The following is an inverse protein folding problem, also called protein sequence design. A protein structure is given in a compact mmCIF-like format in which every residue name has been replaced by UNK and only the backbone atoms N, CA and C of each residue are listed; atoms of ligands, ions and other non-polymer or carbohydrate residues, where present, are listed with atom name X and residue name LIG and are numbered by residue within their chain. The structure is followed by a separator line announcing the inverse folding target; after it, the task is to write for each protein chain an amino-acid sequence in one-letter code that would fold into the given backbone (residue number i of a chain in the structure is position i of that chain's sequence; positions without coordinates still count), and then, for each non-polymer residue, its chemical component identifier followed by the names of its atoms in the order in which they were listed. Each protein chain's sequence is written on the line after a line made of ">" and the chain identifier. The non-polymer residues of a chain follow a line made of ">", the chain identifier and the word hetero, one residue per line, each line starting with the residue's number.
data_IF_964478319735
#
_entry.id   IF_964478319735
#
_cell.length_a   1.000
_cell.length_b   1.000
_cell.length_c   1.000
_cell.angle_alpha   90.00
_cell.angle_beta   90.00
_cell.angle_gamma   90.00
#
_symmetry.space_group_name_H-M   'P 1'
#
loop_
_entity.id
_entity.type
_entity.pdbx_description
1 polymer ?
#
# COMPACT_ATOMS: atom_id res chain seq x y z
N UNK A 1 -13.96 18.64 -4.40
CA UNK A 1 -13.74 19.39 -5.32
C UNK A 1 -15.04 19.92 -6.47
N UNK A 2 -14.54 21.24 -7.01
CA UNK A 2 -16.03 21.45 -8.15
C UNK A 2 -15.57 20.46 -9.64
N UNK A 3 -17.04 20.07 -9.78
CA UNK A 3 -17.51 19.35 -11.17
C UNK A 3 -16.34 19.75 -12.13
N UNK A 4 -16.51 21.39 -12.24
CA UNK A 4 -15.27 21.71 -13.42
C UNK A 4 -14.01 21.42 -13.15
N UNK A 5 -13.07 21.39 -12.00
CA UNK A 5 -11.85 20.76 -11.73
C UNK A 5 -12.03 19.54 -12.35
N UNK A 6 -12.74 18.49 -11.94
CA UNK A 6 -12.58 16.84 -12.70
C UNK A 6 -12.21 17.06 -14.23
N UNK A 7 -13.69 18.06 -14.81
CA UNK A 7 -13.49 17.47 -16.19
C UNK A 7 -12.30 18.53 -17.15
N UNK A 8 -11.69 19.54 -16.64
CA UNK A 8 -10.41 19.95 -17.01
C UNK A 8 -9.13 19.71 -16.26
N UNK A 9 -8.74 18.98 -15.24
CA UNK A 9 -7.68 18.64 -14.88
C UNK A 9 -7.73 17.01 -14.76
N UNK A 10 -8.41 16.15 -14.57
CA UNK A 10 -8.56 14.49 -15.26
C UNK A 10 -7.60 14.51 -16.89
N UNK A 11 -8.27 14.97 -17.58
CA UNK A 11 -8.01 14.86 -19.07
C UNK A 11 -6.43 15.00 -18.84
N UNK A 12 -5.51 16.10 -18.83
CA UNK A 12 -4.29 16.47 -18.32
C UNK A 12 -3.56 15.65 -17.95
N UNK A 13 -4.30 15.04 -16.43
CA UNK A 13 -3.53 14.00 -15.53
C UNK A 13 -3.32 12.84 -16.53
N UNK A 14 -4.50 12.23 -17.07
CA UNK A 14 -4.53 10.97 -18.15
C UNK A 14 -3.28 10.67 -18.92
N UNK A 15 -3.35 12.31 -19.76
CA UNK A 15 -2.43 12.07 -20.96
C UNK A 15 -0.55 12.22 -19.98
N UNK A 16 -0.47 12.78 -19.17
CA UNK A 16 0.64 12.90 -18.15
C UNK A 16 0.81 11.06 -17.55
N UNK A 17 -0.02 10.57 -17.58
CA UNK A 17 -0.26 9.13 -16.87
C UNK A 17 0.06 8.40 -17.85
N UNK A 18 0.34 8.46 -19.35
CA UNK A 18 0.14 7.51 -20.32
C UNK A 18 1.14 7.69 -20.91
N UNK A 19 1.92 9.18 -20.83
CA UNK A 19 3.48 9.76 -21.06
C UNK A 19 4.17 8.97 -20.00
N UNK A 20 3.98 8.87 -18.54
CA UNK A 20 4.65 8.74 -17.72
C UNK A 20 4.64 6.96 -17.74
N UNK A 21 3.94 6.44 -18.15
CA UNK A 21 3.63 4.80 -18.40
C UNK A 21 4.67 4.45 -19.47
N UNK A 22 4.76 5.31 -20.61
CA UNK A 22 5.69 4.77 -21.67
C UNK A 22 6.99 5.20 -21.55
N UNK A 23 7.09 5.96 -20.49
CA UNK A 23 8.57 6.60 -20.44
C UNK A 23 9.33 4.87 -19.41
N UNK A 24 8.39 5.04 -18.29
CA UNK A 24 8.93 3.70 -17.39
C UNK A 24 9.01 2.29 -17.98
N UNK A 25 7.81 2.48 -18.76
CA UNK A 25 8.21 0.79 -20.06
C UNK A 25 9.49 0.81 -20.68
N UNK A 26 10.23 2.01 -21.16
CA UNK A 26 10.89 2.25 -22.14
C UNK A 26 12.59 2.14 -20.89
N UNK A 27 12.32 2.93 -19.80
CA UNK A 27 13.16 2.75 -19.12
C UNK A 27 14.05 1.24 -18.60
N UNK A 28 12.62 0.37 -18.37
CA UNK A 28 12.47 -0.79 -18.23
C UNK A 28 13.69 -1.98 -18.50
N UNK A 29 13.90 -1.61 -20.22
CA UNK A 29 14.93 -1.92 -20.85
C UNK A 29 16.41 -1.66 -20.88
N UNK A 30 16.45 -0.81 -19.92
CA UNK A 30 17.71 -0.52 -19.70
C UNK A 30 18.32 -1.34 -18.50
N UNK A 31 20.03 -1.24 -17.66
CA UNK A 31 20.25 -1.88 -16.38
C UNK A 31 19.85 -1.13 -15.77
N UNK A 32 19.48 -1.99 -14.58
CA UNK A 32 19.16 -1.39 -13.25
C UNK A 32 20.28 -0.21 -12.65
N UNK A 33 21.10 -0.48 -12.80
CA UNK A 33 22.77 -0.31 -12.24
C UNK A 33 22.17 1.62 -12.79
N UNK A 34 22.06 1.63 -14.14
CA UNK A 34 22.04 3.24 -14.52
C UNK A 34 20.40 3.93 -14.15
N UNK A 35 19.62 2.96 -13.58
CA UNK A 35 18.60 3.46 -13.54
C UNK A 35 17.59 3.51 -12.22
N UNK A 36 17.83 2.22 -11.79
CA UNK A 36 17.30 1.95 -10.54
C UNK A 36 16.70 3.43 -9.46
N UNK A 37 17.47 3.52 -9.12
CA UNK A 37 17.46 4.94 -8.04
C UNK A 37 15.70 5.98 -8.77
N UNK A 38 16.22 6.23 -10.06
CA UNK A 38 15.24 7.14 -10.66
C UNK A 38 14.18 6.45 -10.74
N UNK A 39 14.00 5.73 -11.61
CA UNK A 39 12.76 4.45 -11.60
C UNK A 39 12.09 4.57 -10.47
N UNK A 40 12.20 4.02 -9.35
CA UNK A 40 11.59 3.92 -8.08
C UNK A 40 11.51 5.56 -7.47
N UNK A 41 11.80 6.73 -7.86
CA UNK A 41 10.97 7.57 -8.04
C UNK A 41 10.14 8.19 -8.64
N UNK A 42 10.65 7.65 -10.03
CA UNK A 42 9.45 8.04 -11.47
C UNK A 42 8.31 7.04 -11.04
N UNK A 43 7.92 5.54 -11.03
CA UNK A 43 6.77 4.95 -10.55
C UNK A 43 6.17 5.29 -9.08
N UNK A 44 6.65 6.01 -8.47
CA UNK A 44 6.15 6.89 -7.34
C UNK A 44 5.38 7.66 -7.25
N UNK A 45 6.48 9.11 -8.47
CA UNK A 45 5.32 9.69 -9.32
C UNK A 45 3.84 9.94 -10.09
N UNK A 46 4.17 8.45 -10.86
CA UNK A 46 3.10 7.32 -11.21
C UNK A 46 1.60 7.38 -10.34
N UNK A 47 2.41 6.25 -9.85
CA UNK A 47 1.28 6.26 -8.51
C UNK A 47 1.09 7.88 -8.19
N UNK A 48 1.72 8.70 -7.96
CA UNK A 48 0.94 10.15 -7.49
C UNK A 48 -0.28 10.89 -8.50
N UNK A 49 0.15 10.51 -9.79
CA UNK A 49 -0.51 10.65 -10.87
C UNK A 49 -1.78 10.03 -10.89
N UNK A 50 -1.64 8.86 -11.16
CA UNK A 50 -2.47 8.08 -10.93
C UNK A 50 -3.87 8.53 -9.79
N UNK A 51 -3.54 8.40 -8.55
CA UNK A 51 -4.42 8.79 -7.89
C UNK A 51 -5.08 10.18 -8.29
N UNK A 52 -4.08 11.59 -8.78
CA UNK A 52 -5.13 12.29 -9.20
C UNK A 52 -6.06 12.44 -10.14
N UNK A 53 -5.70 11.46 -11.06
CA UNK A 53 -6.52 10.49 -12.45
C UNK A 53 -7.84 10.40 -11.98
N UNK A 54 -7.49 9.73 -10.81
CA UNK A 54 -8.83 8.95 -10.10
C UNK A 54 -9.63 10.13 -9.20
N UNK A 55 -9.28 11.29 -8.87
CA UNK A 55 -9.39 12.67 -8.03
C UNK A 55 -9.16 12.10 -6.65
N UNK A 56 -8.49 11.39 -6.15
CA UNK A 56 -8.66 11.28 -4.55
C UNK A 56 -8.01 12.32 -4.05
N UNK A 57 -8.29 12.64 -2.57
CA UNK A 57 -7.68 13.83 -2.06
C UNK A 57 -6.57 12.86 -1.18
N UNK A 58 -5.78 12.46 -1.19
CA UNK A 58 -4.84 11.58 0.28
C UNK A 58 -4.64 12.67 1.07
N UNK A 59 -4.65 12.30 2.17
CA UNK A 59 -4.52 13.23 3.53
C UNK A 59 -3.51 12.17 4.34
N UNK A 60 -2.74 12.56 4.47
CA UNK A 60 -1.69 12.15 5.37
C UNK A 60 -1.78 12.79 6.97
N UNK A 61 -2.15 12.03 8.26
CA UNK A 61 -2.35 12.29 8.98
C UNK A 61 -1.54 11.81 10.66
N UNK A 62 -0.96 12.46 11.25
CA UNK A 62 0.28 12.38 11.88
C UNK A 62 -0.57 11.79 13.06
N UNK A 63 -0.76 10.82 13.90
CA UNK A 63 -1.38 10.70 15.48
C UNK A 63 -0.23 9.97 16.16
N UNK A 64 1.13 10.02 15.52
CA UNK A 64 2.00 9.79 16.67
C UNK A 64 2.86 10.98 17.05
N UNK A 65 3.35 10.93 18.21
CA UNK A 65 4.49 12.10 19.06
C UNK A 65 5.78 11.40 18.81
N UNK A 66 6.48 10.45 18.22
CA UNK A 66 7.29 10.11 17.49
C UNK A 66 7.48 10.12 16.31
N UNK A 67 8.68 10.87 15.41
CA UNK A 67 8.95 10.49 14.39
C UNK A 67 8.86 9.35 13.89
N UNK A 68 8.39 9.49 12.21
CA UNK A 68 8.33 8.24 11.76
C UNK A 68 9.77 7.35 11.17
N UNK A 69 10.19 6.81 11.55
CA UNK A 69 11.57 5.80 11.66
C UNK A 69 11.90 5.73 10.17
N UNK A 70 13.43 5.69 9.27
CA UNK A 70 13.93 5.77 8.06
C UNK A 70 13.58 4.33 7.65
N UNK A 71 13.98 3.60 8.65
CA UNK A 71 13.75 1.94 8.08
C UNK A 71 12.34 1.48 9.20
N UNK A 72 11.35 1.13 7.97
CA UNK A 72 9.89 0.16 8.93
C UNK A 72 9.39 -0.92 7.88
N UNK A 73 8.77 -1.78 8.88
CA UNK A 73 7.75 -2.37 7.73
C UNK A 73 6.21 -1.74 8.04
N UNK A 74 5.66 -1.09 6.87
CA UNK A 74 4.07 -0.42 7.18
C UNK A 74 3.28 -1.80 7.54
N UNK A 75 2.38 -1.69 8.04
CA UNK A 75 1.50 -2.65 8.46
C UNK A 75 -0.09 -1.71 7.93
N UNK A 76 -1.15 -2.00 7.03
CA UNK A 76 -2.53 -0.92 6.70
C UNK A 76 -3.14 -2.25 6.60
N UNK A 77 -4.80 -2.02 6.84
CA UNK A 77 -5.68 -2.44 6.64
C UNK A 77 -5.61 -2.27 5.15
N UNK A 78 -6.33 -3.13 4.31
CA UNK A 78 -6.80 -3.20 2.91
C UNK A 78 -8.27 -3.30 2.46
N UNK A 79 -8.85 -2.25 2.54
CA UNK A 79 -10.36 -2.42 2.16
C UNK A 79 -10.73 -2.23 0.37
N UNK A 80 -9.49 -1.58 -0.03
CA UNK A 80 -9.68 -1.85 -1.45
C UNK A 80 -8.13 -1.76 -2.23
N UNK A 81 -8.31 -1.63 -3.96
CA UNK A 81 -6.85 -1.91 -4.57
C UNK A 81 -6.46 -0.43 -4.49
N UNK A 82 -6.90 0.70 -4.22
CA UNK A 82 -6.46 2.08 -4.05
C UNK A 82 -4.58 2.31 -3.27
N UNK A 83 -5.11 1.02 -2.34
CA UNK A 83 -3.61 1.03 -2.06
C UNK A 83 -2.43 1.07 -2.38
N UNK A 84 -3.14 0.22 -3.50
CA UNK A 84 -1.76 -0.39 -4.51
C UNK A 84 -0.96 0.97 -5.07
N UNK A 85 -1.72 2.03 -5.06
CA UNK A 85 -1.30 3.19 -5.89
C UNK A 85 -1.01 4.33 -4.79
N UNK A 86 -1.87 4.44 -3.93
CA UNK A 86 -1.83 5.46 -2.61
C UNK A 86 -0.91 5.34 -2.02
N UNK A 87 -0.45 3.75 -1.30
CA UNK A 87 0.71 4.05 -0.52
C UNK A 87 2.13 4.22 -0.95
N UNK A 88 2.53 4.05 -2.26
CA UNK A 88 3.64 4.08 -3.03
C UNK A 88 3.67 5.99 -3.42
N UNK A 89 2.40 6.53 -3.26
CA UNK A 89 2.31 7.55 -3.78
C UNK A 89 2.79 8.41 -2.21
N UNK A 90 2.43 8.07 -1.27
CA UNK A 90 2.71 8.60 -0.04
C UNK A 90 4.30 8.27 0.90
N UNK A 91 4.41 7.05 0.59
CA UNK A 91 5.32 6.49 1.28
C UNK A 91 6.64 5.86 0.31
N UNK A 92 7.90 6.57 0.92
CA UNK A 92 8.87 5.53 0.00
C UNK A 92 9.41 4.00 0.94
N UNK A 93 8.39 3.54 -0.34
CA UNK A 93 8.20 1.63 0.31
C UNK A 93 8.30 1.09 -0.97
N UNK A 94 8.34 -0.55 -0.77
CA UNK A 94 8.49 -1.27 -2.00
C UNK A 94 6.75 -2.50 -1.69
N UNK A 95 6.41 -2.42 -2.92
CA UNK A 95 5.29 -2.82 -2.74
C UNK A 95 5.15 -4.34 -2.51
N UNK A 96 3.99 -4.79 -1.72
CA UNK A 96 4.25 -6.61 -2.35
C UNK A 96 3.23 -6.84 -3.57
N UNK A 97 3.04 -7.99 -4.34
CA UNK A 97 2.36 -8.49 -5.32
C UNK A 97 2.55 -9.73 -5.28
N UNK A 98 0.98 -10.34 -5.45
CA UNK A 98 0.69 -11.89 -6.29
C UNK A 98 1.58 -11.89 -7.25
N UNK A 99 2.14 -13.25 -7.80
CA UNK A 99 3.56 -13.23 -8.89
C UNK A 99 2.38 -12.77 -10.02
N UNK A 100 1.26 -13.21 -9.94
CA UNK A 100 0.51 -13.35 -11.53
C UNK A 100 0.48 -11.66 -11.85
N UNK A 101 0.44 -11.29 -11.16
CA UNK A 101 0.84 -9.35 -11.45
C UNK A 101 1.64 -9.43 -12.05
N UNK A 102 2.51 -10.09 -12.11
CA UNK A 102 3.80 -10.35 -12.92
C UNK A 102 3.74 -10.27 -14.68
N UNK A 103 2.41 -11.05 -14.92
CA UNK A 103 2.01 -11.38 -16.42
C UNK A 103 1.36 -10.53 -16.75
N UNK A 104 1.20 -9.25 -16.11
CA UNK A 104 -0.04 -8.17 -17.00
C UNK A 104 1.33 -7.33 -17.90
N UNK A 105 0.94 -7.64 -19.17
CA UNK A 105 1.61 -6.86 -20.19
C UNK A 105 2.49 -5.68 -20.15
N UNK A 106 1.79 -4.59 -19.10
CA UNK A 106 2.94 -3.29 -19.02
C UNK A 106 3.24 -3.13 -17.94
N UNK A 107 1.98 -3.09 -17.33
CA UNK A 107 1.95 -2.85 -15.68
C UNK A 107 3.31 -4.02 -14.49
N UNK A 108 3.02 -5.40 -15.39
CA UNK A 108 4.01 -6.35 -15.12
C UNK A 108 5.61 -6.29 -14.47
N UNK A 109 5.86 -5.81 -15.99
CA UNK A 109 6.96 -5.35 -16.21
C UNK A 109 7.49 -3.72 -15.53
N UNK A 110 6.67 -3.04 -15.32
CA UNK A 110 6.41 -1.43 -14.23
C UNK A 110 7.05 -1.84 -13.33
N UNK A 111 6.30 -2.23 -12.83
CA UNK A 111 6.27 -3.33 -11.22
C UNK A 111 7.34 -4.18 -10.76
N UNK A 112 7.83 -4.93 -11.74
CA UNK A 112 8.86 -5.49 -11.68
C UNK A 112 10.15 -4.96 -11.33
N UNK A 113 10.57 -4.10 -12.52
CA UNK A 113 11.65 -3.15 -12.59
C UNK A 113 11.98 -1.89 -11.62
N UNK A 114 10.62 -1.53 -10.92
CA UNK A 114 10.46 -0.43 -9.57
C UNK A 114 10.90 -1.70 -8.26
N UNK A 115 11.01 -2.83 -8.45
CA UNK A 115 11.18 -3.20 -7.40
C UNK A 115 10.21 -4.26 -6.48
N UNK A 116 8.99 -4.07 -6.97
CA UNK A 116 7.91 -5.04 -6.70
C UNK A 116 8.26 -6.42 -6.06
N UNK A 117 8.12 -6.90 -4.97
CA UNK A 117 8.05 -7.80 -4.52
C UNK A 117 7.16 -9.12 -4.78
N UNK A 118 7.41 -10.29 -5.35
CA UNK A 118 6.33 -11.00 -6.23
C UNK A 118 6.75 -12.31 -4.81
N UNK A 119 5.19 -12.35 -4.64
CA UNK A 119 5.11 -13.03 -3.64
C UNK A 119 3.99 -14.41 -4.27
N UNK A 120 4.37 -15.54 -4.04
CA UNK A 120 3.54 -17.04 -4.16
C UNK A 120 2.98 -17.58 -2.88
N UNK A 121 1.86 -17.70 -3.02
CA UNK A 121 1.24 -18.00 -1.52
C UNK A 121 0.72 -19.49 -1.33
N UNK A 122 0.25 -20.02 -2.09
CA UNK A 122 0.16 -21.46 -2.57
C UNK A 122 0.40 -22.46 -1.79
N UNK A 123 1.45 -22.83 -1.92
CA UNK A 123 2.12 -23.86 -1.01
C UNK A 123 3.33 -23.41 0.09
N UNK A 124 3.02 -24.24 0.58
CA UNK A 124 4.28 -23.99 2.23
C UNK A 124 5.67 -23.59 2.04
N UNK A 125 5.94 -23.87 0.80
CA UNK A 125 7.42 -24.05 0.24
C UNK A 125 7.30 -22.42 -0.58
N UNK A 126 6.21 -22.33 -1.12
CA UNK A 126 6.67 -21.03 -1.80
C UNK A 126 6.25 -20.30 -0.50
N UNK A 127 5.45 -19.94 0.73
CA UNK A 127 5.45 -19.42 1.71
C UNK A 127 6.90 -18.74 2.16
N UNK A 128 7.73 -19.89 2.39
CA UNK A 128 9.10 -20.19 3.36
C UNK A 128 9.81 -19.23 2.03
N UNK A 129 9.38 -19.44 1.27
CA UNK A 129 10.95 -18.42 -0.32
C UNK A 129 10.52 -16.93 0.14
N UNK A 130 8.92 -16.70 -0.27
CA UNK A 130 8.29 -15.43 -0.20
C UNK A 130 9.41 -15.07 1.31
N UNK A 131 8.69 -15.11 2.50
CA UNK A 131 9.12 -14.79 3.65
C UNK A 131 10.86 -14.49 3.72
N UNK A 132 11.24 -15.64 3.11
CA UNK A 132 13.04 -15.06 2.94
C UNK A 132 13.27 -14.19 2.45
N UNK A 133 12.65 -13.70 1.24
CA UNK A 133 12.95 -13.18 0.41
C UNK A 133 12.31 -11.63 0.77
N UNK A 134 11.23 -11.26 1.56
CA UNK A 134 11.03 -10.29 2.57
C UNK A 134 12.09 -9.62 3.40
N UNK A 135 12.79 -11.09 4.28
CA UNK A 135 13.82 -10.56 5.13
C UNK A 135 14.49 -9.96 4.27
N UNK A 136 15.12 -10.76 3.61
CA UNK A 136 16.60 -9.98 2.86
C UNK A 136 16.17 -9.11 1.85
N UNK A 137 14.92 -8.23 1.99
CA UNK A 137 14.96 -7.16 1.39
C UNK A 137 14.70 -6.29 2.63
N UNK A 138 13.91 -6.66 3.42
CA UNK A 138 13.99 -5.71 4.51
C UNK A 138 15.69 -4.90 5.56
N UNK A 139 16.25 -6.11 4.98
CA UNK A 139 17.93 -6.36 5.69
C UNK A 139 18.71 -5.82 5.13
N UNK A 140 17.85 -5.39 3.66
CA UNK A 140 18.72 -4.77 2.93
C UNK A 140 18.65 -3.24 2.69
N UNK A 141 17.80 -2.56 4.12
CA UNK A 141 17.56 -1.35 4.16
C UNK A 141 16.19 -0.67 3.65
N UNK A 142 15.35 -1.89 2.83
CA UNK A 142 13.77 -1.73 2.06
C UNK A 142 12.83 -1.45 3.23
N UNK A 143 12.00 -0.30 2.97
CA UNK A 143 10.84 -0.65 3.68
C UNK A 143 9.77 -0.91 2.97
N UNK A 144 9.26 -1.78 3.53
CA UNK A 144 7.62 -2.79 2.73
C UNK A 144 6.34 -2.29 3.11
N UNK A 145 5.82 -2.28 2.60
CA UNK A 145 3.91 -2.51 3.08
C UNK A 145 3.43 -4.04 3.08
N UNK A 146 3.09 -4.02 3.89
CA UNK A 146 1.76 -5.19 4.17
C UNK A 146 0.76 -5.40 4.63
N UNK A 147 -0.06 -5.78 3.86
CA UNK A 147 -1.57 -5.76 4.34
C UNK A 147 -1.98 -7.02 5.16
N UNK A 148 -1.66 -7.61 6.79
CA UNK A 148 -1.88 -8.78 7.34
C UNK A 148 -3.06 -9.47 7.02
N UNK A 149 -4.17 -8.49 6.84
CA UNK A 149 -5.46 -9.26 6.46
C UNK A 149 -5.66 -10.19 5.19
N UNK A 150 -4.32 -10.14 4.49
CA UNK A 150 -3.94 -11.36 3.92
C UNK A 150 -4.98 -11.29 2.02
N UNK A 151 -5.04 -9.98 2.06
CA UNK A 151 -6.23 -9.42 0.85
C UNK A 151 -7.07 -8.42 1.17
N UNK A 152 -8.00 -8.44 0.42
CA UNK A 152 -9.20 -6.69 0.72
C UNK A 152 -10.43 -7.64 1.36
N UNK A 153 -10.92 -7.78 2.19
CA UNK A 153 -11.25 -8.06 3.40
C UNK A 153 -12.59 -7.74 3.22
N UNK A 154 -13.15 -6.49 2.96
CA UNK A 154 -13.91 -5.86 3.08
C UNK A 154 -13.53 -4.23 4.11
N UNK A 155 -14.65 -3.24 4.19
CA UNK A 155 -13.96 -2.50 5.08
C UNK A 155 -14.23 -2.24 6.23
N UNK A 156 -14.15 -3.35 6.93
CA UNK A 156 -14.01 -3.60 8.51
C UNK A 156 -12.53 -4.59 9.09
N UNK A 157 -12.36 -3.94 10.01
CA UNK A 157 -11.17 -5.02 10.00
C UNK A 157 -11.31 -6.39 10.39
N UNK A 158 -10.31 -6.86 9.58
CA UNK A 158 -10.40 -8.50 9.56
C UNK A 158 -10.40 -8.95 10.96
N UNK A 159 -11.12 -9.93 11.20
CA UNK A 159 -10.90 -11.21 12.48
C UNK A 159 -9.60 -11.66 12.78
N UNK A 160 -8.76 -11.27 12.06
CA UNK A 160 -7.19 -11.61 12.28
C UNK A 160 -6.33 -11.24 11.56
N UNK A 161 -5.28 -10.95 12.01
CA UNK A 161 -3.83 -10.66 11.35
C UNK A 161 -3.37 -11.14 11.45
N UNK A 162 -2.41 -11.81 10.44
CA UNK A 162 -1.14 -12.96 9.71
C UNK A 162 -0.22 -12.38 9.91
N UNK A 163 0.44 -13.44 10.60
CA UNK A 163 1.56 -13.25 11.57
C UNK A 163 3.08 -12.98 10.34
N UNK A 164 3.10 -12.79 9.01
CA UNK A 164 4.45 -13.11 8.31
C UNK A 164 4.96 -11.70 8.56
N UNK A 165 4.43 -10.19 8.66
CA UNK A 165 4.70 -9.23 8.61
C UNK A 165 5.26 -8.80 10.59
N UNK A 166 4.79 -9.61 11.00
CA UNK A 166 5.26 -8.99 12.64
C UNK A 166 6.55 -10.26 12.64
N UNK A 167 6.84 -11.57 12.11
CA UNK A 167 8.05 -12.45 12.13
C UNK A 167 8.87 -11.93 11.19
N UNK A 168 8.78 -10.97 10.30
CA UNK A 168 9.89 -10.13 9.56
C UNK A 168 10.70 -9.17 10.54
N UNK A 169 9.62 -8.61 11.36
CA UNK A 169 10.06 -7.91 12.23
C UNK A 169 10.78 -8.10 13.22
N UNK A 170 10.29 -8.95 13.86
CA UNK A 170 10.87 -9.37 15.14
C UNK A 170 12.42 -10.53 14.77
N UNK A 171 12.45 -10.83 13.25
CA UNK A 171 14.14 -11.38 12.54
C UNK A 171 15.04 -10.18 12.35
N UNK A 172 14.28 -9.42 12.23
CA UNK A 172 14.90 -8.28 11.74
C UNK A 172 15.57 -7.16 12.56
N UNK A 173 14.46 -7.31 13.24
CA UNK A 173 14.83 -5.46 14.31
C UNK A 173 14.31 -4.55 13.70
N UNK A 174 13.27 -4.52 12.65
CA UNK A 174 12.81 -3.51 12.28
C UNK A 174 11.40 -3.02 12.91
N UNK A 175 11.20 -1.95 13.36
CA UNK A 175 9.75 -1.53 13.94
C UNK A 175 8.81 -2.02 12.89
N UNK A 176 7.75 -2.05 13.20
CA UNK A 176 6.13 -1.60 12.44
C UNK A 176 5.43 -0.69 12.33
N UNK A 177 5.46 -0.25 11.51
CA UNK A 177 4.76 1.68 11.39
C UNK A 177 3.18 1.41 11.13
N UNK A 178 2.19 1.14 12.46
CA UNK A 178 1.13 0.94 12.01
C UNK A 178 0.52 2.13 10.89
N UNK A 179 0.05 1.73 10.20
CA UNK A 179 -0.97 2.68 9.21
C UNK A 179 -2.30 2.52 8.88
N UNK A 180 -3.30 3.23 10.03
CA UNK A 180 -4.56 3.16 9.87
C UNK A 180 -5.49 3.73 8.52
N UNK A 181 -6.18 3.49 7.73
CA UNK A 181 -6.66 4.08 6.34
C UNK A 181 -8.27 4.10 6.53
N UNK A 182 -8.35 5.19 6.62
CA UNK A 182 -10.44 5.94 6.57
C UNK A 182 -10.54 6.46 5.06
N UNK A 183 -11.62 5.47 4.77
CA UNK A 183 -12.44 6.27 3.48
C UNK A 183 -13.72 6.80 3.85
N UNK A 184 -13.63 8.58 3.68
CA UNK A 184 -15.16 9.42 3.90
C UNK A 184 -16.31 8.17 3.21
N UNK A 185 -16.17 7.87 2.01
CA UNK A 185 -16.91 7.21 0.96
C UNK A 185 -16.17 5.99 1.19
N UNK A 186 -16.67 4.69 2.27
CA UNK A 186 -16.39 3.27 2.41
C UNK A 186 -16.83 2.72 1.25
N UNK A 187 -18.77 2.73 1.08
CA UNK A 187 -18.81 2.04 0.07
C UNK A 187 -18.51 1.87 -2.02
N UNK A 188 -18.06 3.36 -1.88
CA UNK A 188 -17.08 3.83 -3.34
C UNK A 188 -15.83 2.63 -3.59
N UNK A 189 -15.19 2.52 -1.78
CA UNK A 189 -13.99 1.98 -1.97
C UNK A 189 -13.59 0.59 -2.20
N UNK A 190 -14.67 0.09 -1.36
CA UNK A 190 -14.63 -1.39 -0.73
C UNK A 190 -14.52 -2.12 -1.92
N UNK A 191 -13.81 -2.82 -1.79
CA UNK A 191 -13.16 -4.35 -2.44
C UNK A 191 -14.48 -5.19 -2.58
N UNK A 192 -15.27 -5.39 -3.84
CA UNK A 192 -16.41 -6.34 -3.78
C UNK A 192 -15.86 -7.69 -4.45
N UNK A 193 -16.93 -7.66 -5.90
CA UNK A 193 -17.00 -8.77 -6.88
C UNK A 193 -16.57 -7.67 -8.19
N UNK A 194 -16.17 -6.76 -8.07
CA UNK A 194 -15.81 -5.98 -9.21
C UNK A 194 -14.80 -6.57 -9.70
N UNK A 195 -14.30 -5.95 -11.17
CA UNK A 195 -12.75 -5.82 -11.88
C UNK A 195 -12.08 -4.33 -11.76
N UNK A 196 -10.69 -4.66 -11.42
CA UNK A 196 -9.64 -3.34 -11.13
C UNK A 196 -10.49 -2.38 -11.67
N UNK A 197 -10.81 -2.59 -13.27
CA UNK A 197 -11.04 -1.47 -13.60
C UNK A 197 -12.28 -1.03 -13.55
N UNK A 198 -13.52 -1.72 -13.18
CA UNK A 198 -14.66 -1.54 -12.87
C UNK A 198 -14.58 -0.37 -11.59
N UNK A 199 -13.87 -1.03 -10.49
CA UNK A 199 -13.62 -0.19 -9.14
C UNK A 199 -12.71 0.77 -9.35
N UNK A 200 -11.91 1.03 -10.13
CA UNK A 200 -11.09 2.64 -10.55
C UNK A 200 -12.47 3.35 -11.30
N UNK A 201 -13.01 3.46 -11.73
CA UNK A 201 -14.12 3.79 -12.48
C UNK A 201 -15.28 4.41 -11.66
N UNK A 202 -15.42 3.28 -10.69
CA UNK A 202 -16.47 3.76 -9.46
C UNK A 202 -15.81 5.03 -8.70
N UNK A 203 -14.24 4.56 -8.32
CA UNK A 203 -13.62 5.32 -7.47
C UNK A 203 -13.76 6.76 -8.41
N UNK A 204 -13.39 6.98 -9.84
CA UNK A 204 -13.29 8.12 -10.38
C UNK A 204 -14.63 8.96 -10.53
N UNK A 205 -16.12 8.52 -10.82
CA UNK A 205 -17.50 8.75 -10.75
C UNK A 205 -17.60 9.72 -9.54
N UNK A 206 -17.19 9.08 -8.36
CA UNK A 206 -17.21 8.81 -6.81
C UNK A 206 -17.47 10.45 -6.39
N UNK A 207 -18.10 11.52 -5.67
CA UNK A 207 -17.89 12.70 -5.28
C UNK A 207 -16.67 13.19 -4.07
N UNK A 208 -16.75 11.91 -3.42
CA UNK A 208 -16.36 11.72 -1.59
C UNK A 208 -14.67 10.80 -2.30
N UNK A 209 -14.10 11.74 -2.41
CA UNK A 209 -12.48 10.63 -2.76
C UNK A 209 -12.14 10.94 -1.64
N UNK A 210 -12.26 11.67 -0.66
CA UNK A 210 -11.08 11.83 0.78
C UNK A 210 -10.93 10.52 1.20
N UNK A 211 -9.48 10.65 1.49
CA UNK A 211 -8.71 8.95 1.95
C UNK A 211 -7.74 9.69 3.06
N UNK A 212 -8.07 9.24 4.57
CA UNK A 212 -6.95 9.41 5.29
C UNK A 212 -6.15 8.59 5.90
N UNK A 213 -4.76 9.19 5.30
CA UNK A 213 -3.71 7.87 6.27
C UNK A 213 -3.44 8.18 7.58
N UNK A 214 -4.09 7.74 8.31
CA UNK A 214 -3.56 7.54 9.73
C UNK A 214 -1.92 7.05 10.32
N UNK A 215 -0.90 7.69 10.56
CA UNK A 215 0.14 7.69 10.90
C UNK A 215 -0.04 7.24 12.37
N UNK A 216 0.42 6.06 12.85
CA UNK A 216 0.33 5.74 13.99
C UNK A 216 1.86 5.67 15.18
N UNK A 217 2.03 5.50 16.62
CA UNK A 217 3.65 5.46 16.81
C UNK A 217 3.65 4.18 16.23
N UNK A 218 4.91 4.23 16.11
CA UNK A 218 6.33 3.07 15.73
C UNK A 218 5.80 1.81 17.25
N UNK A 219 5.50 0.68 16.53
CA UNK A 219 5.85 -0.69 17.32
C UNK A 219 6.79 -1.43 17.65
N UNK A 220 7.87 -1.27 18.35
CA UNK A 220 8.76 -2.08 18.45
C UNK A 220 9.04 -3.59 18.85
N UNK A 221 9.42 -4.96 17.63
CA UNK A 221 9.50 -5.99 18.03
C UNK A 221 10.03 -6.13 19.33
N UNK A 222 11.02 -5.66 19.84
CA UNK A 222 11.45 -6.46 20.94
C UNK A 222 9.85 -6.12 22.62
N UNK A 223 9.25 -5.78 22.42
CA UNK A 223 8.40 -5.33 23.21
C UNK A 223 7.47 -6.90 23.22
N UNK A 224 7.15 -7.67 22.17
CA UNK A 224 6.51 -8.85 21.70
C UNK A 224 7.43 -10.25 22.42
N UNK A 225 7.03 -11.00 22.84
CA UNK A 225 6.87 -12.40 23.06
C UNK A 225 7.44 -13.45 22.12
N UNK A 226 5.97 -12.95 20.87
CA UNK A 226 5.98 -13.87 19.80
C UNK A 226 5.49 -13.24 18.69
N UNK A 227 5.41 -13.63 17.12
CA UNK A 227 4.28 -12.62 16.10
C UNK A 227 3.11 -13.03 16.03
N UNK A 228 2.55 -14.05 16.45
CA UNK A 228 1.09 -14.00 16.62
C UNK A 228 0.77 -12.83 18.47
N UNK A 229 1.53 -12.88 19.39
CA UNK A 229 1.47 -11.76 20.17
C UNK A 229 1.12 -10.64 19.43
N UNK A 230 2.09 -10.47 18.79
CA UNK A 230 2.23 -9.26 18.18
C UNK A 230 1.37 -8.06 17.11
N UNK A 231 1.07 -9.28 16.07
CA UNK A 231 -0.46 -9.20 15.30
C UNK A 231 -1.45 -9.19 15.64
N UNK A 232 -1.89 -9.78 17.42
CA UNK A 232 -3.19 -9.92 17.60
C UNK A 232 -2.82 -8.64 18.08
N UNK A 233 -1.98 -8.58 19.39
CA UNK A 233 -1.78 -6.44 19.64
C UNK A 233 -2.30 -5.38 18.83
N UNK A 234 -1.24 -5.63 17.93
CA UNK A 234 -1.66 -4.61 16.74
C UNK A 234 -2.87 -4.44 15.10
N UNK A 235 -3.68 -5.74 15.85
CA UNK A 235 -5.11 -5.91 15.22
C UNK A 235 -5.72 -5.04 16.32
N UNK A 236 -5.86 -4.92 17.74
CA UNK A 236 -6.82 -4.56 18.52
C UNK A 236 -6.08 -3.48 18.29
N UNK A 237 -5.21 -2.68 18.22
CA UNK A 237 -5.28 -1.01 18.14
C UNK A 237 -5.99 -0.46 16.88
N UNK A 238 -5.79 -1.49 16.00
CA UNK A 238 -6.91 -1.51 14.49
C UNK A 238 -8.18 -1.27 14.85
N UNK A 239 -8.37 -1.99 16.03
CA UNK A 239 -10.20 -2.37 15.91
C UNK A 239 -10.40 -0.96 16.58
N UNK A 240 -9.50 -0.48 18.11
CA UNK A 240 -9.66 0.82 18.70
C UNK A 240 -9.75 2.15 17.76
N UNK A 241 -9.06 2.20 16.61
CA UNK A 241 -9.17 2.92 15.96
C UNK A 241 -10.53 2.98 14.82
N UNK A 242 -10.60 1.64 14.81
CA UNK A 242 -12.24 1.92 13.60
C UNK A 242 -12.89 2.71 14.95
N UNK A 243 -13.17 1.91 15.59
CA UNK A 243 -14.04 2.74 16.69
C UNK A 243 -13.84 3.77 17.06
N UNK A 244 -12.77 4.47 17.03
CA UNK A 244 -13.18 5.67 17.80
C UNK A 244 -13.57 6.29 16.21
N UNK A 245 -13.40 6.25 15.35
CA UNK A 245 -13.88 6.52 13.89
C UNK A 245 -15.16 6.73 14.03
N UNK A 246 -15.79 5.27 14.30
CA UNK A 246 -17.27 5.30 14.07
C UNK A 246 -18.32 5.71 15.17
N UNK A 247 -17.47 5.91 16.39
CA UNK A 247 -18.26 6.83 17.12
C UNK A 247 -18.76 8.38 17.18
N UNK A 248 -19.92 8.38 17.19
CA UNK A 248 -20.01 9.97 16.77
C UNK A 248 -19.90 11.40 17.74
N UNK A 249 -18.50 11.98 17.04
CA UNK A 249 -17.97 13.27 17.89
C UNK A 249 -19.20 13.56 18.61
N UNK A 250 -18.95 13.78 20.36
CA UNK A 250 -19.78 14.45 20.95
C UNK A 250 -20.19 15.69 20.57
#
# INVERSE_FOLDING_TARGET
>A
MSKLRKVFLSPAYLVLLVLLSVLLYLLSYMPRVLSGRYYHFLSRFWCRIMTRVLDVDLRLVFKSSTPVPDHYIMVANHPSALEDFAVPALFDIYPLAKVEVKDWFVLGRISDYAGTIYVERESKDSRKRALKCLIDAVSAGRNLVIFPEGGCKGKRIHERFMAGAFDIAMRTGVPILPVYLCYHDEDAFEWTDQTLVQKLWQIYLNEDNLVEYQVHEPLDPADFHDSIEFAEHTRQLFIKWEQQRLSPAD
#
